data_IF_402863611008
#
_entry.id   IF_402863611008
#
_cell.length_a   1.000
_cell.length_b   1.000
_cell.length_c   1.000
_cell.angle_alpha   90.00
_cell.angle_beta   90.00
_cell.angle_gamma   90.00
#
_symmetry.space_group_name_H-M   'P 1'
#
loop_
_entity.id
_entity.type
_entity.pdbx_description
1 polymer ?
#
# COMPACT_ATOMS: atom_id res chain seq x y z
N UNK A 1 -11.81 11.30 34.24
CA UNK A 1 -11.95 12.24 33.23
C UNK A 1 -12.17 10.82 32.15
N UNK A 2 -13.09 11.31 31.54
CA UNK A 2 -13.27 10.35 30.53
C UNK A 2 -12.66 10.43 29.08
N UNK A 3 -12.76 9.57 27.81
CA UNK A 3 -12.51 9.64 26.65
C UNK A 3 -13.15 10.95 25.99
N UNK A 4 -14.61 11.23 26.50
CA UNK A 4 -15.34 12.14 25.68
C UNK A 4 -15.13 13.34 25.82
N UNK A 5 -14.52 13.84 27.62
CA UNK A 5 -14.26 14.94 28.03
C UNK A 5 -12.55 15.28 27.50
N UNK A 6 -11.41 14.25 27.18
CA UNK A 6 -10.27 14.62 26.10
C UNK A 6 -10.61 15.23 25.28
N UNK A 7 -11.85 14.43 24.52
CA UNK A 7 -11.81 15.19 22.85
C UNK A 7 -12.91 16.29 23.21
N UNK A 8 -13.41 16.30 24.04
CA UNK A 8 -13.97 18.17 24.35
C UNK A 8 -13.24 19.22 24.60
N UNK A 9 -12.09 18.76 25.10
CA UNK A 9 -10.93 19.90 25.54
C UNK A 9 -10.09 19.66 24.37
N UNK A 10 -10.05 18.91 23.28
CA UNK A 10 -9.35 18.98 22.12
C UNK A 10 -7.96 18.37 22.44
N UNK A 11 -7.64 17.15 23.42
CA UNK A 11 -7.05 16.69 23.56
C UNK A 11 -6.43 15.06 22.83
N UNK A 12 -7.06 15.33 21.78
CA UNK A 12 -7.44 14.11 20.89
C UNK A 12 -6.35 13.10 20.55
N UNK A 13 -4.65 13.15 21.24
CA UNK A 13 -3.83 11.98 21.50
C UNK A 13 -3.89 11.51 22.77
N UNK A 14 -4.24 12.22 23.61
CA UNK A 14 -4.53 11.39 25.12
C UNK A 14 -6.32 10.71 25.23
N UNK A 15 -7.08 11.01 24.57
CA UNK A 15 -7.69 10.51 24.23
C UNK A 15 -8.19 8.83 23.11
N UNK A 16 -7.06 8.96 22.51
CA UNK A 16 -6.61 7.56 21.71
C UNK A 16 -6.14 6.71 22.93
N UNK A 17 -4.68 7.80 23.44
CA UNK A 17 -3.94 6.42 24.14
C UNK A 17 -5.18 6.20 25.28
N UNK A 18 -5.65 6.48 25.65
CA UNK A 18 -6.96 6.13 27.02
C UNK A 18 -7.82 4.98 26.09
N UNK A 19 -8.43 5.41 24.97
CA UNK A 19 -9.35 4.61 24.22
C UNK A 19 -8.22 2.99 24.03
N UNK A 20 -7.43 2.92 23.64
CA UNK A 20 -6.39 2.15 23.32
C UNK A 20 -6.15 1.24 24.49
N UNK A 21 -5.75 1.74 25.90
CA UNK A 21 -6.03 1.12 26.70
C UNK A 21 -7.14 0.27 27.53
N UNK A 22 -8.07 1.04 26.89
CA UNK A 22 -9.98 0.40 27.41
C UNK A 22 -10.28 -0.49 26.64
N UNK A 23 -9.45 -0.46 25.10
CA UNK A 23 -9.78 -1.97 24.04
C UNK A 23 -8.66 -2.98 24.17
N UNK A 24 -7.41 -2.44 25.00
CA UNK A 24 -6.68 -3.32 25.63
C UNK A 24 -7.39 -4.31 26.73
N UNK A 25 -8.02 -3.29 27.38
CA UNK A 25 -8.64 -4.77 28.75
C UNK A 25 -9.59 -5.08 28.24
N UNK A 26 -10.37 -4.58 27.48
CA UNK A 26 -11.55 -5.86 26.94
C UNK A 26 -11.43 -5.87 25.35
N UNK A 27 -10.31 -6.56 24.55
CA UNK A 27 -10.62 -6.58 22.81
C UNK A 27 -11.85 -7.20 22.67
N UNK A 28 -12.69 -7.71 23.12
CA UNK A 28 -14.68 -8.46 22.73
C UNK A 28 -15.06 -7.56 22.77
N UNK A 29 -15.20 -6.25 23.50
CA UNK A 29 -15.89 -4.89 23.28
C UNK A 29 -16.02 -4.44 21.94
N UNK A 30 -17.10 -4.36 21.30
CA UNK A 30 -17.40 -3.62 19.78
C UNK A 30 -17.31 -2.31 19.98
N UNK A 31 -17.89 -1.72 21.00
CA UNK A 31 -18.48 -0.74 21.58
C UNK A 31 -17.27 0.10 21.53
N UNK A 32 -16.17 -0.28 22.21
CA UNK A 32 -15.36 0.63 22.77
C UNK A 32 -14.19 0.22 21.67
N UNK A 33 -14.35 -0.58 21.04
CA UNK A 33 -13.58 -0.81 19.31
C UNK A 33 -14.30 0.04 18.57
N UNK A 34 -15.32 0.53 18.77
CA UNK A 34 -15.94 1.38 17.75
C UNK A 34 -15.21 2.75 17.71
N UNK A 35 -15.56 3.21 19.08
CA UNK A 35 -15.02 4.20 19.26
C UNK A 35 -13.38 4.32 19.39
N UNK A 36 -12.80 3.24 19.19
CA UNK A 36 -11.43 3.98 18.97
C UNK A 36 -11.25 4.29 17.47
N UNK A 37 -12.23 3.51 16.47
CA UNK A 37 -12.16 3.74 15.35
C UNK A 37 -12.69 5.22 14.76
N UNK A 38 -13.17 5.61 15.78
CA UNK A 38 -13.58 7.08 15.22
C UNK A 38 -12.35 8.00 15.99
N UNK A 39 -12.38 7.79 17.41
CA UNK A 39 -11.13 8.54 17.51
C UNK A 39 -9.71 8.62 16.89
N UNK A 40 -9.24 7.20 15.64
CA UNK A 40 -7.96 6.88 15.07
C UNK A 40 -8.23 8.09 13.66
N UNK A 41 -10.00 7.63 13.26
CA UNK A 41 -10.40 8.76 12.04
C UNK A 41 -9.66 10.13 12.23
N UNK A 42 -10.18 10.68 13.09
CA UNK A 42 -10.23 11.72 14.14
C UNK A 42 -8.41 12.58 14.07
N UNK A 43 -7.75 11.59 14.15
CA UNK A 43 -6.53 11.43 13.96
C UNK A 43 -6.17 11.57 12.64
N UNK A 44 -6.62 11.21 11.79
CA UNK A 44 -6.17 10.87 10.64
C UNK A 44 -5.03 10.05 10.20
N UNK A 45 -5.47 8.81 11.39
CA UNK A 45 -4.55 7.89 11.24
C UNK A 45 -5.73 6.57 10.68
N UNK A 46 -5.75 6.56 9.33
CA UNK A 46 -6.97 5.65 8.61
C UNK A 46 -6.63 4.29 8.17
N UNK A 47 -5.18 4.16 8.20
CA UNK A 47 -4.45 2.97 8.32
C UNK A 47 -4.94 1.54 9.89
N UNK A 48 -4.74 2.53 11.21
CA UNK A 48 -5.05 1.80 12.28
C UNK A 48 -6.84 1.48 12.52
N UNK A 49 -7.39 2.55 12.41
CA UNK A 49 -8.83 2.74 12.00
C UNK A 49 -9.38 1.61 11.33
N UNK A 50 -9.18 1.01 9.99
CA UNK A 50 -9.44 0.01 9.25
C UNK A 50 -8.79 -1.07 9.95
N UNK A 51 -7.74 -1.45 10.86
CA UNK A 51 -7.50 -2.44 11.12
C UNK A 51 -8.43 -3.16 12.69
N UNK A 52 -8.65 -1.63 13.17
CA UNK A 52 -9.77 -1.74 14.42
C UNK A 52 -11.27 -2.31 13.73
N UNK A 53 -11.45 -2.04 12.70
CA UNK A 53 -13.14 -1.89 12.14
C UNK A 53 -12.87 -3.34 11.60
N UNK A 54 -12.58 -3.81 11.15
CA UNK A 54 -12.36 -5.24 10.46
C UNK A 54 -12.14 -6.41 11.63
N UNK A 55 -11.81 -5.79 12.76
CA UNK A 55 -12.39 -6.96 14.29
C UNK A 55 -13.33 -6.59 14.98
N UNK A 56 -14.17 -5.70 15.01
CA UNK A 56 -15.27 -5.39 15.35
C UNK A 56 -16.45 -6.79 14.46
N UNK A 57 -16.85 -7.78 15.39
CA UNK A 57 -17.74 -8.51 14.63
C UNK A 57 -19.08 -8.07 15.52
N UNK A 58 -19.82 -7.83 14.83
CA UNK A 58 -21.39 -7.16 15.30
C UNK A 58 -22.38 -8.11 14.28
N UNK A 59 -23.39 -8.72 15.51
CA UNK A 59 -24.44 -9.48 14.88
C UNK A 59 -25.48 -8.72 14.49
N UNK A 60 -25.60 -7.74 14.48
CA UNK A 60 -26.63 -6.79 13.73
C UNK A 60 -26.69 -7.04 12.39
N UNK A 61 -28.11 -6.97 11.57
CA UNK A 61 -27.89 -7.26 10.55
C UNK A 61 -27.16 -6.39 9.76
N UNK A 62 -27.41 -5.12 9.96
CA UNK A 62 -27.16 -3.56 9.05
C UNK A 62 -25.33 -3.30 8.97
N UNK A 63 -24.86 -4.18 10.28
CA UNK A 63 -23.47 -4.15 10.28
C UNK A 63 -22.02 -4.06 9.15
N UNK A 64 -22.58 -4.98 7.74
CA UNK A 64 -21.88 -5.12 7.07
C UNK A 64 -21.97 -4.07 5.62
N UNK A 65 -23.18 -3.00 5.92
CA UNK A 65 -23.55 -2.01 5.04
C UNK A 65 -22.89 -0.71 5.91
N UNK A 66 -22.72 -0.46 7.43
CA UNK A 66 -22.02 0.24 7.90
C UNK A 66 -20.48 0.35 7.80
N UNK A 67 -19.84 -0.92 8.23
CA UNK A 67 -18.75 -1.14 8.16
C UNK A 67 -18.34 -0.46 6.54
N UNK A 68 -19.03 -1.35 5.25
CA UNK A 68 -18.34 -0.79 4.04
C UNK A 68 -18.90 0.89 3.65
N UNK A 69 -20.09 1.35 4.43
CA UNK A 69 -19.77 2.84 4.53
C UNK A 69 -18.61 3.79 5.12
N UNK A 70 -18.20 3.30 6.22
CA UNK A 70 -16.76 3.65 6.91
C UNK A 70 -15.68 3.65 6.02
N UNK A 71 -15.36 2.13 5.70
CA UNK A 71 -14.31 2.06 4.61
C UNK A 71 -14.31 3.24 3.57
N UNK A 72 -15.47 3.15 2.97
CA UNK A 72 -15.55 4.38 1.44
C UNK A 72 -15.71 5.64 2.28
N UNK A 73 -15.64 5.96 3.56
CA UNK A 73 -15.19 7.56 3.79
C UNK A 73 -14.23 7.56 4.50
N UNK A 74 -13.22 6.41 5.16
CA UNK A 74 -11.53 6.72 5.30
C UNK A 74 -11.03 6.86 4.14
N UNK A 75 -11.13 5.94 2.51
CA UNK A 75 -10.64 6.22 1.69
C UNK A 75 -10.88 7.43 1.08
N UNK A 76 -11.81 8.42 0.95
CA UNK A 76 -12.51 9.57 0.74
C UNK A 76 -11.57 10.85 1.65
N UNK A 77 -11.38 10.39 2.78
CA UNK A 77 -10.61 11.01 3.53
C UNK A 77 -9.06 11.28 3.56
N UNK A 78 -8.60 10.05 3.34
CA UNK A 78 -7.31 9.56 2.82
C UNK A 78 -6.60 10.50 1.92
N UNK A 79 -8.16 10.29 0.75
CA UNK A 79 -8.07 11.13 -0.87
C UNK A 79 -7.21 12.84 -0.63
N UNK A 80 -8.49 13.02 0.39
CA UNK A 80 -8.75 14.73 0.50
C UNK A 80 -7.29 15.17 1.28
N UNK A 81 -6.73 14.54 2.70
CA UNK A 81 -5.67 14.79 3.29
C UNK A 81 -4.14 14.90 2.22
N UNK A 82 -4.29 13.94 1.15
CA UNK A 82 -3.59 13.59 0.63
C UNK A 82 -3.20 14.50 -0.83
N UNK A 83 -4.11 14.79 -1.17
CA UNK A 83 -4.60 16.27 -2.41
C UNK A 83 -3.73 17.29 -2.32
N UNK A 84 -3.84 17.53 -0.57
CA UNK A 84 -3.89 18.75 -0.17
C UNK A 84 -1.97 18.70 -0.05
N UNK A 85 -1.31 17.24 0.00
CA UNK A 85 0.12 17.34 -0.02
C UNK A 85 0.38 16.81 -0.94
N UNK A 86 1.68 17.68 -1.25
CA UNK A 86 2.88 17.53 -2.75
C UNK A 86 2.70 16.02 -3.21
N UNK A 87 1.95 15.98 -4.48
CA UNK A 87 2.19 14.94 -4.91
C UNK A 87 3.31 14.54 -5.20
N UNK A 88 3.90 13.02 -4.76
CA UNK A 88 5.35 12.94 -5.04
C UNK A 88 5.37 12.83 -6.69
N UNK A 89 6.39 13.58 -7.20
CA UNK A 89 6.29 13.62 -8.83
C UNK A 89 6.73 12.16 -9.46
N UNK A 90 6.21 12.25 -10.56
CA UNK A 90 6.30 10.54 -11.04
C UNK A 90 7.43 10.08 -11.16
N UNK A 91 8.16 9.67 -10.25
CA UNK A 91 9.13 8.72 -10.56
C UNK A 91 9.10 8.65 -12.15
N UNK A 92 10.11 9.44 -12.69
CA UNK A 92 10.28 9.17 -14.32
C UNK A 92 10.88 7.55 -14.44
N UNK A 93 10.38 6.97 -14.70
CA UNK A 93 10.41 5.51 -15.13
C UNK A 93 11.99 5.64 -15.94
N UNK A 94 13.24 6.08 -15.75
CA UNK A 94 14.24 5.92 -16.47
C UNK A 94 14.35 5.27 -17.94
N UNK A 95 13.96 5.38 -18.93
CA UNK A 95 13.59 4.73 -20.26
C UNK A 95 15.06 4.39 -20.16
N UNK A 96 15.55 3.06 -19.52
CA UNK A 96 17.09 2.92 -20.85
C UNK A 96 16.74 2.63 -21.63
N UNK A 97 16.66 3.13 -22.58
CA UNK A 97 16.96 3.17 -24.11
C UNK A 97 18.42 2.45 -23.98
N UNK A 98 18.65 1.29 -24.82
CA UNK A 98 20.14 0.66 -25.18
C UNK A 98 19.95 1.39 -25.54
N UNK A 99 21.23 2.61 -25.43
CA UNK A 99 22.46 3.26 -26.48
C UNK A 99 22.29 2.35 -27.23
N UNK A 100 22.18 2.84 -28.97
CA UNK A 100 22.61 1.81 -29.79
C UNK A 100 23.31 2.02 -30.17
N UNK A 101 24.66 1.42 -29.98
CA UNK A 101 26.01 1.26 -30.44
C UNK A 101 26.25 0.93 -31.90
N UNK A 102 25.97 2.39 -32.39
CA UNK A 102 26.35 2.35 -34.32
C UNK A 102 28.13 2.19 -33.98
N UNK A 103 28.30 0.73 -33.70
CA UNK A 103 29.60 1.02 -34.76
C UNK A 103 30.29 0.97 -36.23
N UNK A 104 30.30 2.04 -36.47
CA UNK A 104 31.32 2.32 -38.02
C UNK A 104 32.04 1.60 -37.99
N UNK A 105 31.97 0.18 -39.00
CA UNK A 105 33.33 -0.79 -39.52
C UNK A 105 33.61 -0.17 -40.96
N UNK A 106 34.62 0.90 -40.79
CA UNK A 106 35.00 1.49 -42.04
C UNK A 106 36.25 -0.43 -42.64
N UNK A 107 35.96 -0.42 -43.84
CA UNK A 107 36.50 -1.34 -44.62
C UNK A 107 37.83 -1.00 -44.84
N UNK A 108 39.20 -2.28 -44.61
CA UNK A 108 40.54 -1.74 -45.08
C UNK A 108 40.71 -3.86 -44.98
N UNK A 109 40.95 -4.44 -45.84
CA UNK A 109 41.87 -5.09 -46.68
C UNK A 109 42.78 -5.96 -45.65
N UNK A 110 42.14 -7.55 -45.90
CA UNK A 110 43.13 -8.09 -46.06
C UNK A 110 43.19 -9.76 -46.99
N UNK A 111 43.87 -10.38 -47.61
CA UNK A 111 43.37 -11.53 -48.27
C UNK A 111 43.60 -12.95 -47.85
N UNK A 112 42.82 -13.61 -47.96
CA UNK A 112 42.68 -15.56 -47.79
C UNK A 112 41.83 -15.94 -48.01
N UNK A 113 41.86 -17.02 -48.79
CA UNK A 113 40.73 -17.76 -49.40
C UNK A 113 40.00 -18.95 -48.64
N UNK A 114 39.29 -19.56 -49.00
CA UNK A 114 38.50 -21.05 -49.26
C UNK A 114 37.66 -21.35 -47.67
N UNK A 115 36.42 -21.36 -47.93
CA UNK A 115 35.40 -22.24 -47.52
C UNK A 115 35.78 -23.93 -47.43
N UNK A 116 34.69 -25.19 -46.76
CA UNK A 116 33.53 -24.92 -46.60
C UNK A 116 32.85 -25.82 -45.35
N UNK A 117 31.80 -25.69 -44.77
CA UNK A 117 31.45 -26.82 -44.46
C UNK A 117 30.93 -27.84 -43.25
N UNK A 118 30.33 -27.11 -42.08
CA UNK A 118 30.60 -28.48 -41.16
C UNK A 118 29.48 -28.67 -40.33
N UNK A 119 28.12 -28.87 -40.80
CA UNK A 119 26.78 -29.11 -40.07
C UNK A 119 27.15 -30.53 -39.10
N UNK A 120 26.58 -29.75 -37.65
CA UNK A 120 26.31 -30.64 -36.99
C UNK A 120 25.27 -30.26 -35.83
N UNK A 121 24.61 -31.15 -35.52
CA UNK A 121 23.27 -31.30 -34.62
C UNK A 121 23.18 -31.23 -33.41
N UNK A 122 21.54 -30.98 -32.70
CA UNK A 122 21.70 -30.91 -31.43
C UNK A 122 21.31 -32.59 -31.01
N UNK A 123 21.09 -32.57 -29.52
CA UNK A 123 20.72 -33.34 -29.04
C UNK A 123 19.85 -32.97 -27.51
N UNK A 124 19.00 -32.18 -27.10
CA UNK A 124 17.76 -32.85 -26.23
C UNK A 124 17.84 -32.66 -24.86
N UNK A 125 16.49 -32.62 -24.12
CA UNK A 125 16.25 -32.31 -22.97
C UNK A 125 16.40 -33.60 -22.22
N UNK A 126 17.21 -33.36 -20.73
CA UNK A 126 16.88 -34.27 -19.42
C UNK A 126 16.00 -34.25 -18.90
N UNK A 127 14.95 -34.89 -18.71
CA UNK A 127 13.79 -34.85 -17.71
C UNK A 127 14.25 -35.89 -16.64
N UNK A 128 14.43 -35.18 -15.39
CA UNK A 128 14.08 -36.28 -14.01
C UNK A 128 13.45 -34.93 -12.88
#
# INVERSE_FOLDING_TARGET
MTVHDMLAEGRLADAVASQEATVGAAPADPGARRLLVDLLVFAGRFDDARAHLDRIGSDEPEWPEVARGLLRLFRSERRRTAEGAPRPSPRTRRRNTPRAAGGRCNSSAARGPTMPCGRSTPPTPSAR
#
